data_IF_172796705491
#
_entry.id   IF_172796705491
#
_cell.length_a   1.000
_cell.length_b   1.000
_cell.length_c   1.000
_cell.angle_alpha   90.00
_cell.angle_beta   90.00
_cell.angle_gamma   90.00
#
_symmetry.space_group_name_H-M   'P 1'
#
loop_
_entity.id
_entity.type
_entity.pdbx_description
1 polymer ?
#
# COMPACT_ATOMS: atom_id res chain seq x y z
N UNK A 1 -20.33 36.57 -45.69
CA UNK A 1 -19.49 35.61 -44.49
C UNK A 1 -20.91 35.63 -43.73
N UNK A 2 -21.28 33.85 -43.44
CA UNK A 2 -22.22 33.62 -42.39
C UNK A 2 -21.80 31.82 -41.81
N UNK A 3 -21.35 32.18 -40.99
CA UNK A 3 -21.18 30.62 -40.17
C UNK A 3 -22.26 29.66 -39.41
N UNK A 4 -22.78 28.73 -40.47
CA UNK A 4 -23.54 27.54 -40.19
C UNK A 4 -23.13 26.90 -38.93
N UNK A 5 -24.00 27.37 -38.02
CA UNK A 5 -24.40 26.40 -36.82
C UNK A 5 -24.89 24.91 -37.07
N UNK A 6 -24.02 23.94 -36.75
CA UNK A 6 -24.39 22.70 -36.82
C UNK A 6 -24.84 21.96 -35.55
N UNK A 7 -25.78 21.96 -35.22
CA UNK A 7 -26.95 20.85 -34.19
C UNK A 7 -26.28 19.54 -34.14
N UNK A 8 -25.28 18.90 -33.39
CA UNK A 8 -24.92 17.72 -33.15
C UNK A 8 -25.89 17.10 -32.22
N UNK A 9 -27.04 16.31 -32.69
CA UNK A 9 -27.63 15.62 -31.86
C UNK A 9 -26.64 14.14 -31.68
N UNK A 10 -26.67 14.51 -30.13
CA UNK A 10 -25.89 13.08 -29.19
C UNK A 10 -27.06 12.00 -28.77
N UNK A 11 -26.74 11.08 -29.62
CA UNK A 11 -27.77 10.04 -29.30
C UNK A 11 -26.85 9.20 -27.89
N UNK A 12 -27.68 9.03 -26.90
CA UNK A 12 -27.14 8.77 -25.69
C UNK A 12 -27.69 7.23 -25.77
N UNK A 13 -25.94 6.75 -25.73
CA UNK A 13 -25.74 5.25 -25.94
C UNK A 13 -25.96 4.44 -24.39
N UNK A 14 -26.25 3.10 -24.05
CA UNK A 14 -26.33 2.96 -22.93
C UNK A 14 -25.08 3.17 -22.03
N UNK A 15 -24.97 3.20 -20.86
CA UNK A 15 -24.02 3.47 -19.49
C UNK A 15 -23.42 1.98 -19.50
N UNK A 16 -21.81 2.32 -20.23
CA UNK A 16 -21.08 1.40 -19.90
C UNK A 16 -20.16 1.97 -18.61
N UNK A 17 -20.62 1.44 -17.23
CA UNK A 17 -19.66 1.93 -16.25
C UNK A 17 -18.46 2.26 -16.73
N UNK A 18 -18.27 3.47 -16.80
CA UNK A 18 -17.17 3.73 -16.89
C UNK A 18 -15.56 3.78 -15.71
N UNK A 19 -15.20 2.74 -15.32
CA UNK A 19 -14.31 2.73 -14.53
C UNK A 19 -13.46 3.64 -14.73
N UNK A 20 -13.69 4.92 -14.23
CA UNK A 20 -12.16 6.32 -13.48
C UNK A 20 -11.92 4.96 -12.64
N UNK A 21 -11.84 4.03 -12.25
CA UNK A 21 -11.33 3.18 -10.91
C UNK A 21 -9.67 3.23 -11.70
N UNK A 22 -8.88 3.74 -10.61
CA UNK A 22 -7.80 4.02 -10.38
C UNK A 22 -6.96 2.53 -10.59
N UNK A 23 -6.46 1.69 -11.14
CA UNK A 23 -5.73 0.48 -11.77
C UNK A 23 -5.06 0.12 -9.67
N UNK A 24 -5.35 -0.50 -9.65
CA UNK A 24 -5.27 -1.77 -8.59
C UNK A 24 -3.78 -2.26 -8.90
N UNK A 25 -2.88 -2.77 -7.52
CA UNK A 25 -1.23 -3.39 -7.84
C UNK A 25 -2.07 -4.73 -8.32
N UNK A 26 -2.86 -5.19 -8.39
CA UNK A 26 -3.58 -6.78 -9.48
C UNK A 26 -3.56 -6.02 -10.78
N UNK A 27 -4.68 -5.21 -11.23
CA UNK A 27 -4.73 -4.51 -12.71
C UNK A 27 -3.19 -4.29 -13.84
N UNK A 28 -2.21 -3.70 -12.34
CA UNK A 28 -1.13 -3.22 -13.17
C UNK A 28 -0.11 -4.72 -13.11
N UNK A 29 -0.26 -5.46 -12.15
CA UNK A 29 0.49 -6.83 -12.49
C UNK A 29 -0.10 -7.52 -13.84
N UNK A 30 -1.55 -8.01 -14.14
CA UNK A 30 -1.70 -8.25 -15.10
C UNK A 30 -1.61 -7.55 -16.53
N UNK A 31 -1.61 -6.14 -16.62
CA UNK A 31 -1.08 -5.51 -17.36
C UNK A 31 0.33 -5.68 -17.99
N UNK A 32 1.20 -6.00 -16.69
CA UNK A 32 2.77 -6.29 -17.31
C UNK A 32 2.85 -7.62 -17.25
N UNK A 33 1.95 -8.65 -17.16
CA UNK A 33 1.76 -10.39 -17.82
C UNK A 33 1.41 -10.03 -18.90
N UNK A 34 0.63 -9.47 -19.90
CA UNK A 34 0.04 -9.33 -20.86
C UNK A 34 1.52 -8.75 -21.97
N UNK A 35 1.97 -7.55 -20.66
CA UNK A 35 2.52 -6.92 -22.27
C UNK A 35 4.02 -7.66 -22.56
N UNK A 36 4.86 -8.83 -21.18
CA UNK A 36 5.43 -9.09 -21.91
C UNK A 36 5.04 -10.42 -22.60
N UNK A 37 3.97 -10.79 -22.53
CA UNK A 37 3.33 -12.09 -23.46
C UNK A 37 3.06 -11.64 -25.24
N UNK A 38 2.79 -10.42 -24.84
CA UNK A 38 2.40 -9.37 -26.43
C UNK A 38 4.22 -9.01 -27.03
N UNK A 39 4.86 -9.08 -26.93
CA UNK A 39 6.17 -9.06 -27.54
C UNK A 39 6.11 -7.53 -26.82
N UNK A 40 6.04 -7.06 -25.82
CA UNK A 40 6.20 -5.62 -24.89
C UNK A 40 5.60 -4.50 -25.78
N UNK A 41 4.45 -4.42 -26.63
CA UNK A 41 4.05 -3.66 -27.40
C UNK A 41 2.52 -2.96 -26.53
N UNK A 42 3.51 -1.67 -26.23
CA UNK A 42 2.67 -0.84 -25.43
C UNK A 42 1.39 -0.46 -25.74
N UNK A 43 1.33 -0.15 -26.90
CA UNK A 43 -0.09 0.33 -27.61
C UNK A 43 -0.97 -0.85 -27.90
N UNK A 44 -0.40 -1.83 -28.12
CA UNK A 44 -1.37 -2.91 -28.17
C UNK A 44 -1.94 -3.41 -26.74
N UNK A 45 -1.28 -3.13 -25.89
CA UNK A 45 -1.20 -3.45 -24.43
C UNK A 45 -2.45 -2.44 -23.93
N UNK A 46 -2.01 -1.12 -23.95
CA UNK A 46 -3.36 -0.44 -23.88
C UNK A 46 -4.34 -0.30 -24.53
N UNK A 47 -4.70 -0.99 -26.12
CA UNK A 47 -5.84 -1.31 -26.39
C UNK A 47 -6.39 -2.27 -26.27
N UNK A 48 -6.08 -3.45 -25.68
CA UNK A 48 -6.67 -4.63 -25.29
C UNK A 48 -7.38 -4.20 -23.84
N UNK A 49 -6.68 -3.15 -22.94
CA UNK A 49 -7.51 -3.08 -21.99
C UNK A 49 -8.40 -1.93 -22.05
N UNK A 50 -8.26 -0.91 -22.98
CA UNK A 50 -9.38 -0.32 -23.23
C UNK A 50 -10.85 -0.88 -23.26
N UNK A 51 -10.67 -2.04 -23.99
CA UNK A 51 -11.90 -3.55 -24.74
C UNK A 51 -11.88 -3.73 -23.17
N UNK A 52 -11.85 -4.20 -22.07
CA UNK A 52 -11.24 -4.86 -21.12
C UNK A 52 -12.03 -3.77 -19.91
N UNK A 53 -11.98 -3.00 -19.85
CA UNK A 53 -12.99 -2.24 -18.56
C UNK A 53 -12.04 -0.85 -18.02
N UNK A 54 -11.33 -0.96 -19.00
CA UNK A 54 -9.98 0.84 -18.74
C UNK A 54 -10.27 1.90 -19.87
N UNK A 55 -11.39 2.23 -20.27
CA UNK A 55 -11.97 2.95 -21.95
C UNK A 55 -10.75 4.35 -21.61
N UNK A 56 -10.20 4.86 -20.77
CA UNK A 56 -9.50 5.66 -20.85
C UNK A 56 -8.40 5.15 -20.85
N UNK A 57 -7.51 4.12 -20.80
CA UNK A 57 -6.32 3.50 -20.77
C UNK A 57 -5.45 4.45 -21.72
N UNK A 58 -4.30 4.98 -21.42
CA UNK A 58 -3.49 6.06 -22.34
C UNK A 58 -2.57 5.03 -22.51
N UNK A 59 -1.44 4.69 -23.73
CA UNK A 59 -0.53 4.22 -23.56
C UNK A 59 0.80 4.51 -22.31
N UNK A 60 1.01 5.53 -22.35
CA UNK A 60 1.59 7.14 -21.41
C UNK A 60 1.34 5.95 -20.11
N UNK A 61 0.28 5.29 -19.28
CA UNK A 61 0.32 4.92 -18.37
C UNK A 61 0.36 3.60 -18.44
N UNK A 62 0.71 3.09 -19.76
CA UNK A 62 1.38 1.29 -19.95
C UNK A 62 2.89 1.96 -19.49
N UNK A 63 3.06 3.12 -19.98
CA UNK A 63 4.78 3.15 -19.86
C UNK A 63 5.75 3.58 -18.60
N UNK A 64 4.39 4.27 -17.44
CA UNK A 64 4.68 4.36 -16.63
C UNK A 64 4.64 3.21 -15.70
N UNK A 65 3.47 2.04 -15.96
CA UNK A 65 3.33 0.94 -15.01
C UNK A 65 4.90 0.13 -15.33
N UNK A 66 5.05 -0.34 -16.60
CA UNK A 66 6.58 -1.05 -17.43
C UNK A 66 7.78 -0.24 -16.87
N UNK A 67 7.90 0.94 -16.34
CA UNK A 67 8.86 1.75 -15.57
C UNK A 67 8.97 1.13 -14.49
N UNK A 68 8.02 1.09 -13.96
CA UNK A 68 7.88 0.67 -12.02
C UNK A 68 7.89 -0.64 -12.16
N UNK A 69 7.83 -1.29 -12.70
CA UNK A 69 7.77 -2.99 -13.02
C UNK A 69 8.64 -3.56 -12.33
N UNK A 70 9.56 -3.22 -11.61
CA UNK A 70 10.69 -3.84 -10.80
C UNK A 70 9.90 -3.25 -8.87
N UNK A 71 9.18 -2.35 -8.98
CA UNK A 71 8.83 -1.67 -7.75
C UNK A 71 7.51 -2.60 -7.59
N UNK A 72 6.50 -2.32 -8.87
CA UNK A 72 5.23 -3.05 -8.74
C UNK A 72 5.88 -5.08 -7.97
N UNK A 73 6.58 -5.90 -8.82
CA UNK A 73 7.07 -7.07 -8.30
C UNK A 73 7.18 -7.37 -7.03
N UNK A 74 7.73 -6.63 -6.74
CA UNK A 74 8.61 -6.51 -5.21
C UNK A 74 7.01 -6.22 -4.33
N UNK A 75 6.22 -4.90 -4.28
CA UNK A 75 5.20 -5.01 -3.31
C UNK A 75 4.15 -6.24 -3.70
N UNK A 76 4.23 -7.00 -4.76
CA UNK A 76 3.22 -7.94 -5.29
C UNK A 76 3.75 -9.34 -4.49
N UNK A 77 4.68 -9.08 -3.87
CA UNK A 77 5.13 -10.28 -3.12
C UNK A 77 4.14 -9.96 -1.62
N UNK A 78 3.44 -9.17 -1.25
CA UNK A 78 2.96 -9.13 -0.11
C UNK A 78 1.68 -8.71 -0.70
N UNK A 79 0.95 -10.25 0.08
CA UNK A 79 -0.52 -10.29 -0.76
C UNK A 79 -1.37 -9.40 -0.23
N UNK A 80 -1.45 -9.03 0.82
CA UNK A 80 -2.31 -7.45 1.73
C UNK A 80 -1.95 -6.68 0.27
N UNK A 81 -1.20 -6.28 -0.04
CA UNK A 81 -1.25 -5.29 -1.03
C UNK A 81 -2.08 -5.01 -2.12
N UNK A 82 -2.41 -6.26 -2.82
CA UNK A 82 -2.58 -6.81 -4.37
C UNK A 82 -4.04 -6.29 -4.40
N UNK A 83 -4.75 -5.59 -3.18
CA UNK A 83 -5.77 -4.95 -3.65
C UNK A 83 -5.84 -3.36 -3.36
N UNK A 84 -4.60 -2.16 -3.43
CA UNK A 84 -4.75 -1.36 -2.82
C UNK A 84 -4.02 -0.08 -4.32
N UNK A 85 -5.26 0.25 -4.26
CA UNK A 85 -5.12 1.60 -5.49
C UNK A 85 -3.67 2.33 -5.76
N UNK A 86 -3.89 3.26 -4.34
CA UNK A 86 -2.76 4.36 -4.20
C UNK A 86 -2.54 4.01 -2.53
N UNK A 87 -1.58 4.00 -2.04
CA UNK A 87 -1.13 4.41 -0.82
C UNK A 87 -1.36 5.79 -0.44
N UNK A 88 -2.09 6.56 0.42
CA UNK A 88 -1.77 7.93 0.27
C UNK A 88 -0.74 8.72 0.59
N UNK A 89 -0.01 9.79 0.05
CA UNK A 89 0.87 10.26 -0.17
C UNK A 89 0.75 11.28 1.44
N UNK A 90 1.17 10.15 2.33
CA UNK A 90 1.55 10.81 4.18
C UNK A 90 1.82 12.47 3.58
N UNK A 91 1.56 13.60 4.40
CA UNK A 91 1.64 14.85 4.16
C UNK A 91 2.91 15.18 4.49
N UNK A 92 3.45 14.53 5.72
CA UNK A 92 4.40 14.89 6.70
C UNK A 92 5.47 13.12 6.98
N UNK A 93 5.89 12.65 5.63
CA UNK A 93 6.29 11.15 5.78
C UNK A 93 7.30 10.85 7.21
N UNK A 94 8.36 11.92 7.54
CA UNK A 94 8.91 12.07 8.34
C UNK A 94 8.66 12.28 9.51
N UNK A 95 7.37 12.53 10.15
CA UNK A 95 6.48 13.39 11.23
C UNK A 95 5.55 11.95 11.60
N UNK A 96 4.81 11.28 10.43
CA UNK A 96 4.31 9.71 10.84
C UNK A 96 5.17 8.92 11.03
N UNK A 97 6.80 8.60 10.73
CA UNK A 97 7.63 7.87 11.13
C UNK A 97 8.22 8.02 12.68
N UNK A 98 8.34 9.67 12.93
CA UNK A 98 8.60 9.84 14.19
C UNK A 98 7.35 9.57 15.11
N UNK A 99 5.75 9.83 14.72
CA UNK A 99 4.99 9.75 15.83
C UNK A 99 4.77 8.15 15.89
N UNK A 100 4.86 7.35 15.15
CA UNK A 100 5.07 6.06 15.00
C UNK A 100 6.21 5.47 15.55
N UNK A 101 7.18 5.73 15.96
CA UNK A 101 7.97 5.68 16.85
C UNK A 101 7.89 6.13 18.59
N UNK A 102 7.56 7.12 18.31
CA UNK A 102 6.69 7.65 19.49
C UNK A 102 5.34 6.70 20.22
N UNK A 103 4.52 6.17 19.69
CA UNK A 103 3.69 5.50 19.81
C UNK A 103 4.38 3.93 20.12
N UNK A 104 5.14 3.21 19.56
CA UNK A 104 5.92 2.21 19.79
C UNK A 104 6.86 2.48 21.06
N UNK A 105 7.13 3.08 21.27
CA UNK A 105 7.90 3.79 22.44
C UNK A 105 7.39 3.89 23.78
N UNK A 106 6.07 4.64 23.54
CA UNK A 106 4.87 4.42 24.73
C UNK A 106 4.44 3.42 24.98
N UNK A 107 3.78 2.45 24.10
CA UNK A 107 3.40 1.16 24.44
C UNK A 107 4.37 -0.14 24.78
N UNK A 108 5.71 -0.29 24.40
CA UNK A 108 6.95 -0.64 24.79
C UNK A 108 6.86 -0.78 26.01
N UNK A 109 7.37 0.63 26.74
CA UNK A 109 7.17 0.83 27.90
C UNK A 109 5.65 0.88 29.32
N UNK A 110 4.85 0.52 28.17
CA UNK A 110 3.43 0.48 29.16
C UNK A 110 3.72 -1.49 29.41
N UNK A 111 4.23 -2.09 28.50
CA UNK A 111 4.20 -3.64 28.26
C UNK A 111 5.56 -3.96 29.21
N UNK A 112 6.54 -3.69 29.17
CA UNK A 112 7.96 -3.71 29.63
C UNK A 112 7.78 -3.09 31.21
N UNK A 113 7.42 -2.22 31.64
CA UNK A 113 7.04 -1.60 33.33
C UNK A 113 6.50 -2.48 34.05
N UNK A 114 5.81 -3.10 34.07
CA UNK A 114 4.92 -4.48 35.03
C UNK A 114 5.29 -5.62 34.64
N UNK A 115 6.13 -5.97 33.60
CA UNK A 115 7.12 -7.51 33.64
C UNK A 115 8.55 -7.28 34.45
N UNK A 116 8.86 -6.25 34.82
CA UNK A 116 9.83 -5.55 35.25
C UNK A 116 9.87 -5.53 36.55
N UNK A 117 8.81 -5.08 36.66
CA UNK A 117 8.47 -4.69 38.40
C UNK A 117 7.85 -6.28 38.71
N UNK A 118 6.91 -7.23 38.01
CA UNK A 118 6.81 -8.47 38.67
C UNK A 118 8.41 -9.48 38.35
N UNK A 119 9.18 -9.68 37.66
CA UNK A 119 10.75 -9.88 38.02
C UNK A 119 11.34 -9.17 39.34
N UNK A 120 11.60 -8.15 39.50
CA UNK A 120 11.94 -7.80 40.73
C UNK A 120 11.25 -8.17 42.10
N UNK A 121 9.75 -8.30 41.83
CA UNK A 121 9.03 -8.81 42.82
C UNK A 121 9.14 -10.70 43.20
N UNK A 122 9.73 -11.32 42.16
CA UNK A 122 9.47 -12.55 42.08
C UNK A 122 11.02 -12.89 42.83
N UNK A 123 12.28 -12.10 42.99
CA UNK A 123 13.35 -12.17 43.25
C UNK A 123 13.98 -13.14 42.18
N UNK A 124 13.90 -12.84 40.76
CA UNK A 124 14.49 -13.21 40.03
C UNK A 124 15.59 -12.64 39.26
N UNK A 125 15.80 -11.80 39.42
CA UNK A 125 16.89 -10.92 39.61
C UNK A 125 18.11 -11.04 40.00
N UNK A 126 18.86 -11.73 39.58
CA UNK A 126 19.97 -11.74 40.58
C UNK A 126 20.91 -10.76 40.47
N UNK A 127 20.93 -10.51 41.46
CA UNK A 127 22.14 -9.38 41.36
C UNK A 127 22.02 -8.27 40.40
N UNK A 128 21.52 -7.93 39.56
CA UNK A 128 21.74 -7.19 38.35
C UNK A 128 20.37 -6.95 37.85
N UNK A 129 19.92 -5.97 37.83
CA UNK A 129 18.48 -5.07 37.30
C UNK A 129 18.69 -4.89 35.70
N UNK A 130 19.63 -4.77 35.26
CA UNK A 130 20.38 -5.15 33.89
C UNK A 130 20.24 -6.17 33.24
N UNK A 131 19.77 -7.44 33.73
CA UNK A 131 20.00 -8.87 33.25
C UNK A 131 18.76 -9.06 32.92
N UNK A 132 18.13 -8.60 32.04
CA UNK A 132 16.84 -8.40 31.08
C UNK A 132 17.06 -9.65 30.29
N UNK A 133 15.99 -10.36 30.07
CA UNK A 133 15.93 -11.37 29.77
C UNK A 133 15.57 -11.03 27.94
N UNK A 134 16.67 -10.95 27.41
CA UNK A 134 16.32 -11.02 25.92
C UNK A 134 15.05 -11.49 25.13
N UNK A 135 15.12 -12.66 25.32
CA UNK A 135 14.15 -13.64 24.55
C UNK A 135 12.58 -12.48 25.50
N UNK A 136 12.66 -12.30 26.24
CA UNK A 136 11.25 -11.79 26.72
C UNK A 136 11.11 -10.38 26.04
N UNK A 137 11.83 -9.70 26.16
CA UNK A 137 12.37 -8.01 25.84
C UNK A 137 11.77 -8.09 24.00
N UNK A 138 12.14 -8.91 23.62
CA UNK A 138 12.18 -9.39 21.78
C UNK A 138 10.59 -9.49 21.73
N UNK A 139 9.97 -10.48 22.57
CA UNK A 139 8.66 -10.84 22.65
C UNK A 139 7.69 -9.91 22.21
N UNK A 140 7.96 -9.07 23.72
CA UNK A 140 7.53 -7.65 23.81
C UNK A 140 7.47 -6.73 22.68
N UNK A 141 8.51 -6.34 22.24
CA UNK A 141 9.02 -5.62 21.15
C UNK A 141 8.14 -5.73 19.86
N UNK A 142 7.85 -7.21 19.34
CA UNK A 142 7.09 -7.64 18.92
C UNK A 142 5.60 -7.65 18.78
N UNK A 143 5.28 -7.80 20.33
CA UNK A 143 3.98 -7.27 20.43
C UNK A 143 3.35 -5.94 20.28
N UNK A 144 4.55 -5.25 20.63
CA UNK A 144 4.54 -3.52 20.65
C UNK A 144 3.93 -3.05 19.52
N UNK A 145 4.96 -3.45 18.39
CA UNK A 145 5.07 -3.25 17.18
C UNK A 145 3.55 -3.37 16.58
N UNK A 146 2.81 -4.72 16.90
CA UNK A 146 1.89 -5.61 15.81
C UNK A 146 0.43 -4.70 16.95
N UNK A 147 0.47 -4.08 18.08
CA UNK A 147 -0.58 -3.37 18.50
C UNK A 147 -0.21 -1.88 17.65
N UNK A 148 0.64 -1.19 17.82
CA UNK A 148 0.97 -0.12 17.04
C UNK A 148 0.50 0.23 15.18
N UNK A 149 0.78 -1.23 15.11
CA UNK A 149 0.52 -1.53 13.33
C UNK A 149 -1.31 -1.96 13.21
N UNK A 150 -2.11 -2.55 14.66
CA UNK A 150 -3.33 -2.33 14.20
C UNK A 150 -3.75 -0.96 14.64
N UNK A 151 -3.32 -0.76 15.55
CA UNK A 151 -3.94 1.15 15.59
C UNK A 151 -3.77 2.31 14.92
N UNK A 152 -2.36 2.17 14.08
CA UNK A 152 -2.13 3.16 13.18
C UNK A 152 -2.52 2.32 11.75
N UNK A 153 -2.55 1.29 11.03
CA UNK A 153 -2.73 1.07 9.46
C UNK A 153 -4.25 0.72 9.22
N UNK A 154 -4.91 1.08 10.05
CA UNK A 154 -7.01 0.86 10.18
C UNK A 154 -7.10 1.93 8.88
N UNK A 155 -6.62 2.95 9.16
CA UNK A 155 -7.46 4.67 9.28
C UNK A 155 -6.57 5.43 7.76
N UNK A 156 -5.91 4.50 6.85
CA UNK A 156 -5.38 5.34 5.39
C UNK A 156 -5.21 4.14 4.26
#
# INVERSE_FOLDING_TARGET
MPRRSGQRTGALSPGVVTKTSQLTLHDKMTMLEYYDANNRNQSATARYFRGHGFPQLAQGTVSRIVRDEQLLRTLAKSPDKLTTIKSPDTRHPLFDKALSFWEFKAIYCKMLLPTIIDDLHEGNIGSNPFKINQKAVMSLAILAWEAVREKTVVKC
#
